data_IF_546745973104
#
_entry.id   IF_546745973104
#
_cell.length_a   1.000
_cell.length_b   1.000
_cell.length_c   1.000
_cell.angle_alpha   90.00
_cell.angle_beta   90.00
_cell.angle_gamma   90.00
#
_symmetry.space_group_name_H-M   'P 1'
#
loop_
_entity.id
_entity.type
_entity.pdbx_description
1 polymer ?
#
# COMPACT_ATOMS: atom_id res chain seq x y z
N UNK A 1 -6.69 -1.19 -13.64
CA UNK A 1 -5.11 -1.11 -12.59
C UNK A 1 -4.69 -2.34 -13.80
N UNK A 2 -3.46 -2.48 -14.18
CA UNK A 2 -2.45 -3.76 -14.18
C UNK A 2 -2.83 -4.74 -13.39
N UNK A 3 -2.35 -6.00 -14.32
CA UNK A 3 -2.85 -7.06 -13.60
C UNK A 3 -1.46 -7.21 -12.29
N UNK A 4 -3.12 -8.14 -11.42
CA UNK A 4 -2.02 -8.10 -9.74
C UNK A 4 -2.71 -6.78 -9.19
N UNK A 5 -3.03 -5.61 -9.71
CA UNK A 5 -3.53 -4.53 -9.08
C UNK A 5 -4.90 -5.11 -8.75
N UNK A 6 -5.60 -3.92 -7.19
CA UNK A 6 -6.66 -4.72 -7.35
C UNK A 6 -7.05 -2.59 -7.15
N UNK A 7 -8.01 -2.51 -7.92
CA UNK A 7 -9.00 -0.99 -7.87
C UNK A 7 -10.03 -0.98 -6.88
N UNK A 8 -9.91 0.13 -6.30
CA UNK A 8 -11.22 1.12 -5.76
C UNK A 8 -10.83 2.57 -5.70
N UNK A 9 -12.35 3.22 -6.36
CA UNK A 9 -12.65 4.36 -7.16
C UNK A 9 -11.97 4.06 -9.03
N UNK A 10 -11.41 5.55 -8.78
CA UNK A 10 -10.08 5.74 -9.99
C UNK A 10 -8.62 5.51 -9.12
N UNK A 11 -8.60 4.16 -8.32
CA UNK A 11 -6.96 4.54 -7.81
C UNK A 11 -6.92 2.93 -8.03
N UNK A 12 -5.67 2.54 -7.84
CA UNK A 12 -4.92 0.82 -8.19
C UNK A 12 -4.04 0.69 -6.79
N UNK A 13 -4.09 0.14 -6.21
CA UNK A 13 -3.10 -0.77 -5.11
C UNK A 13 -2.66 -1.98 -5.29
N UNK A 14 -1.60 -1.98 -4.71
CA UNK A 14 -0.75 -3.76 -4.32
C UNK A 14 -0.47 -3.69 -3.13
N UNK A 15 -0.58 -5.04 -2.66
CA UNK A 15 0.25 -5.71 -1.38
C UNK A 15 1.43 -6.29 -1.91
N UNK A 16 2.72 -5.80 -1.55
CA UNK A 16 4.05 -6.30 -1.33
C UNK A 16 4.37 -7.15 0.36
N UNK A 17 4.75 -8.55 0.05
CA UNK A 17 5.12 -9.25 1.22
C UNK A 17 6.66 -9.22 1.46
N UNK A 18 7.30 -8.41 0.95
CA UNK A 18 8.87 -8.32 1.52
C UNK A 18 8.59 -8.01 2.19
N UNK A 19 9.45 -7.37 3.62
CA UNK A 19 9.88 -6.72 4.72
C UNK A 19 10.77 -5.87 4.23
N UNK A 20 10.36 -4.30 4.10
CA UNK A 20 11.11 -3.70 3.64
C UNK A 20 11.75 -2.11 4.71
N UNK A 21 12.56 -1.75 4.43
CA UNK A 21 12.45 -0.28 5.24
C UNK A 21 11.15 0.87 4.47
N UNK A 22 11.12 1.60 5.42
CA UNK A 22 9.83 2.38 4.63
C UNK A 22 10.75 3.18 3.26
N UNK A 23 12.08 3.51 3.43
CA UNK A 23 12.29 3.97 2.38
C UNK A 23 12.80 3.16 0.49
N UNK A 24 12.70 2.25 1.30
CA UNK A 24 12.80 0.79 0.27
C UNK A 24 11.65 0.35 -0.22
N UNK A 25 10.20 0.19 0.51
CA UNK A 25 9.08 0.27 0.22
C UNK A 25 8.96 1.34 -0.63
N UNK A 26 8.93 2.55 -0.77
CA UNK A 26 9.02 3.69 -1.57
C UNK A 26 9.48 4.14 -2.75
N UNK A 27 10.89 3.16 -2.85
CA UNK A 27 11.36 3.16 -3.71
C UNK A 27 11.05 2.26 -5.17
N UNK A 28 10.77 0.65 -4.19
CA UNK A 28 10.11 -0.27 -4.94
C UNK A 28 8.79 0.23 -5.27
N UNK A 29 8.06 1.15 -4.32
CA UNK A 29 5.72 1.56 -5.12
C UNK A 29 6.71 2.38 -6.56
N UNK A 30 8.21 2.90 -6.38
CA UNK A 30 8.07 4.23 -7.60
C UNK A 30 8.20 3.21 -8.67
N UNK A 31 9.45 2.33 -8.56
CA UNK A 31 9.53 1.44 -9.27
C UNK A 31 8.86 1.14 -10.49
N UNK A 32 7.85 0.50 -9.50
CA UNK A 32 6.30 0.31 -10.14
C UNK A 32 5.18 1.13 -10.64
N UNK A 33 5.78 2.25 -10.78
CA UNK A 33 5.12 3.67 -11.52
C UNK A 33 3.84 4.05 -10.10
N UNK A 34 4.24 3.72 -9.02
CA UNK A 34 3.15 3.98 -7.76
C UNK A 34 4.02 4.86 -6.78
N UNK A 35 3.35 4.77 -5.89
CA UNK A 35 4.13 5.54 -4.60
C UNK A 35 3.70 4.59 -3.26
N UNK A 36 3.84 4.52 -2.21
CA UNK A 36 3.41 4.15 -0.93
C UNK A 36 1.97 4.95 -0.54
N UNK A 37 0.89 4.07 -0.55
CA UNK A 37 -0.57 4.59 -0.42
C UNK A 37 -0.50 5.79 0.55
N UNK A 38 -1.66 6.82 0.16
CA UNK A 38 -1.74 7.63 0.07
C UNK A 38 -3.61 7.50 0.59
N UNK A 39 -3.95 7.27 2.26
CA UNK A 39 -5.38 6.61 2.70
C UNK A 39 -6.25 8.19 2.56
N UNK A 40 -7.10 8.53 1.89
CA UNK A 40 -8.21 10.00 1.92
C UNK A 40 -9.00 9.78 2.44
N UNK A 41 -9.95 8.46 2.67
CA UNK A 41 -11.40 8.14 3.40
C UNK A 41 -11.59 6.43 3.97
N UNK A 42 -12.32 6.56 5.38
CA UNK A 42 -12.86 5.25 5.65
C UNK A 42 -12.31 4.46 4.29
N UNK A 43 -13.32 4.38 3.43
CA UNK A 43 -13.55 3.22 2.30
C UNK A 43 -12.24 2.97 1.87
N UNK A 44 -11.38 3.95 1.31
CA UNK A 44 -10.05 3.42 1.45
C UNK A 44 -9.12 2.40 2.45
N UNK A 45 -9.82 3.07 3.31
CA UNK A 45 -8.61 2.57 4.82
C UNK A 45 -9.50 0.95 4.77
N UNK A 46 -10.43 1.01 5.05
CA UNK A 46 -11.45 -0.50 4.48
C UNK A 46 -10.80 -0.97 4.05
N UNK A 47 -10.69 -0.98 2.53
CA UNK A 47 -10.43 -1.63 1.27
C UNK A 47 -9.08 -2.30 1.51
N UNK A 48 -8.01 -1.18 1.89
CA UNK A 48 -6.16 -1.77 1.93
C UNK A 48 -6.24 -2.47 3.14
N UNK A 49 -7.27 -2.33 3.91
CA UNK A 49 -6.93 -3.59 5.19
C UNK A 49 -7.57 -4.55 5.10
N UNK A 50 -8.47 -5.23 4.16
CA UNK A 50 -9.14 -5.74 3.76
C UNK A 50 -7.96 -6.41 2.41
N UNK A 51 -7.26 -5.61 1.74
CA UNK A 51 -6.27 -6.35 0.94
C UNK A 51 -5.29 -7.27 1.52
N UNK A 52 -4.65 -6.14 2.40
CA UNK A 52 -3.38 -6.97 3.61
C UNK A 52 -3.79 -7.98 4.25
N UNK A 53 -5.08 -8.34 5.12
CA UNK A 53 -5.77 -9.39 5.22
C UNK A 53 -5.63 -11.03 4.34
N UNK A 54 -6.44 -10.49 3.50
CA UNK A 54 -5.53 -11.57 1.31
C UNK A 54 -4.17 -11.57 1.67
N UNK A 55 -3.79 -11.18 1.86
CA UNK A 55 -2.40 -11.17 0.99
C UNK A 55 -1.38 -11.56 2.16
N UNK A 56 -1.89 -11.90 3.49
CA UNK A 56 -1.26 -12.34 4.33
C UNK A 56 -1.59 -13.10 5.11
N UNK A 57 -3.12 -13.40 5.24
CA UNK A 57 -3.96 -14.26 5.74
C UNK A 57 -3.82 -14.37 7.30
N UNK A 58 -3.67 -13.18 8.06
CA UNK A 58 -3.07 -12.83 9.24
C UNK A 58 -3.46 -11.58 9.74
N UNK A 59 -3.14 -10.67 10.82
CA UNK A 59 -3.01 -9.19 11.01
C UNK A 59 -1.58 -9.07 10.92
N UNK A 60 -1.40 -8.03 10.04
CA UNK A 60 -0.03 -7.71 9.65
C UNK A 60 0.02 -6.39 8.82
N UNK A 61 0.96 -5.97 9.70
CA UNK A 61 1.19 -4.01 9.03
C UNK A 61 1.70 -3.93 7.94
N UNK A 62 1.60 -2.90 7.19
CA UNK A 62 2.03 -3.01 5.62
C UNK A 62 2.64 -0.91 5.50
N UNK A 63 3.54 -1.26 5.45
CA UNK A 63 3.92 0.75 5.13
C UNK A 63 2.93 1.35 4.32
N UNK A 64 2.83 2.65 4.99
CA UNK A 64 2.00 3.78 4.31
C UNK A 64 2.62 4.76 3.58
N UNK A 65 2.35 5.70 2.70
CA UNK A 65 2.93 7.34 2.29
C UNK A 65 2.87 8.25 3.29
N UNK A 66 2.37 7.73 4.12
CA UNK A 66 2.23 9.13 5.93
C UNK A 66 3.46 9.46 6.55
N UNK A 67 4.32 10.35 5.87
CA UNK A 67 5.84 9.95 7.11
C UNK A 67 5.88 11.78 7.48
N UNK A 68 6.31 11.32 8.38
CA UNK A 68 6.81 13.25 9.05
C UNK A 68 7.93 13.47 8.82
N UNK A 69 8.47 14.39 8.27
CA UNK A 69 9.14 14.60 7.49
C UNK A 69 10.39 15.76 8.13
N UNK A 70 10.17 15.88 9.18
CA UNK A 70 10.65 16.52 10.35
C UNK A 70 11.17 15.94 11.49
N UNK A 71 12.30 15.90 11.37
CA UNK A 71 12.85 14.89 12.62
C UNK A 71 14.82 16.06 12.93
#
# INVERSE_FOLDING_TARGET
CPSGWSRYGSRCFIVYTHRLSMADAESNCVTHHGNLASIHNQGEQSFISGLIHKKFQRNEYAWIGLYDAIQ
#
